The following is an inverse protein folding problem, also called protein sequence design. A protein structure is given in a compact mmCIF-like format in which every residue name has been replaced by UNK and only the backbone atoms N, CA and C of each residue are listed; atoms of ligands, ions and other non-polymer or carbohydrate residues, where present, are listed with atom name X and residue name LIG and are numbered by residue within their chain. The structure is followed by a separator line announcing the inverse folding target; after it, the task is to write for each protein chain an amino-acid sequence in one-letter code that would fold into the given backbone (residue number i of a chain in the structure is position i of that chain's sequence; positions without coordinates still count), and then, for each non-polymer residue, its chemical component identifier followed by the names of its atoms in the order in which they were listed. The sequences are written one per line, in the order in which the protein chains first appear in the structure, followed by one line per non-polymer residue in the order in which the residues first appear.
data_IF_793395297272
#
_entry.id   IF_793395297272
#
_cell.length_a   1.000
_cell.length_b   1.000
_cell.length_c   1.000
_cell.angle_alpha   90.00
_cell.angle_beta   90.00
_cell.angle_gamma   90.00
#
_symmetry.space_group_name_H-M   'P 1'
#
loop_
_entity.id
_entity.type
_entity.pdbx_description
1 polymer ?
#
# COMPACT_ATOMS: atom_id res chain seq x y z
N UNK A 1 3.30 -2.17 6.32
CA UNK A 1 2.91 -0.93 6.78
C UNK A 1 4.09 0.16 6.95
N UNK A 2 5.56 -0.49 7.36
CA UNK A 2 6.49 -0.42 7.53
C UNK A 2 6.78 0.69 6.32
N UNK A 3 6.52 0.47 5.09
CA UNK A 3 7.51 0.55 3.68
C UNK A 3 6.33 1.91 2.89
N UNK A 4 5.51 2.00 3.64
CA UNK A 4 4.39 3.47 3.13
C UNK A 4 5.21 5.49 4.21
N UNK A 5 5.65 5.95 3.52
CA UNK A 5 6.81 6.99 3.83
C UNK A 5 5.44 7.93 4.65
N UNK A 6 4.19 7.79 4.31
CA UNK A 6 3.16 8.38 4.84
C UNK A 6 1.87 7.82 5.58
N UNK A 7 2.13 6.86 5.81
CA UNK A 7 1.40 5.89 6.78
C UNK A 7 -0.17 5.18 6.16
N UNK A 8 -0.31 5.83 4.17
CA UNK A 8 -1.50 5.71 3.80
C UNK A 8 -2.12 4.36 3.54
N UNK A 9 -1.55 3.26 4.35
CA UNK A 9 -1.76 1.93 4.08
C UNK A 9 -2.24 1.36 4.93
N UNK A 10 -3.49 0.73 5.23
CA UNK A 10 -4.18 -0.02 6.35
C UNK A 10 -3.95 -1.60 6.18
N UNK A 11 -4.82 -2.56 7.02
CA UNK A 11 -5.00 -3.91 6.83
C UNK A 11 -6.36 -3.74 7.27
N UNK A 12 -7.04 -4.02 6.08
CA UNK A 12 -8.46 -4.82 6.70
C UNK A 12 -8.15 -5.57 7.32
N UNK A 13 -9.01 -6.16 8.57
CA UNK A 13 -8.41 -7.05 9.35
C UNK A 13 -9.67 -8.34 9.31
N UNK A 14 -11.23 -7.94 8.60
CA UNK A 14 -12.26 -8.17 8.39
C UNK A 14 -11.73 -9.48 7.00
N UNK A 15 -11.71 -8.61 5.93
CA UNK A 15 -11.32 -9.16 4.56
C UNK A 15 -9.83 -9.95 4.26
N UNK A 16 -9.00 -9.71 4.99
CA UNK A 16 -7.83 -9.34 5.40
C UNK A 16 -6.51 -8.89 4.07
N UNK A 17 -7.09 -7.73 3.75
CA UNK A 17 -6.50 -7.57 2.72
C UNK A 17 -6.02 -5.88 2.86
N UNK A 18 -5.28 -5.66 2.37
CA UNK A 18 -4.44 -3.78 2.62
C UNK A 18 -4.69 -2.80 1.75
N UNK A 19 -5.72 -1.80 2.56
CA UNK A 19 -6.05 -0.82 1.52
C UNK A 19 -5.17 0.25 1.57
N UNK A 20 -5.21 1.26 0.41
CA UNK A 20 -4.55 2.33 0.65
C UNK A 20 -5.51 3.29 0.38
N UNK A 21 -4.97 4.67 1.23
CA UNK A 21 -6.34 5.49 1.30
C UNK A 21 -5.44 6.20 0.34
N UNK A 22 -5.93 6.99 -0.65
CA UNK A 22 -6.16 7.19 -2.28
C UNK A 22 -6.20 9.13 -1.79
N UNK A 23 -6.33 9.42 -0.95
CA UNK A 23 -6.33 11.22 -0.40
C UNK A 23 -4.77 11.16 -0.03
N UNK A 24 -4.45 10.38 0.77
CA UNK A 24 -2.78 10.36 1.96
C UNK A 24 -2.06 10.21 0.82
N UNK A 25 -2.00 9.15 -0.35
CA UNK A 25 -0.78 8.43 -0.86
C UNK A 25 -0.31 9.55 -2.08
N UNK A 26 0.96 9.38 -1.82
CA UNK A 26 1.53 10.01 -2.78
C UNK A 26 2.59 9.80 -4.19
N UNK A 27 2.22 8.57 -3.88
CA UNK A 27 2.81 7.37 -5.29
C UNK A 27 3.95 7.58 -5.75
N UNK A 28 4.68 7.14 -4.15
CA UNK A 28 6.08 6.86 -4.40
C UNK A 28 6.85 5.59 -4.71
N UNK A 29 5.49 4.50 -5.20
CA UNK A 29 5.91 3.06 -5.63
C UNK A 29 6.52 2.26 -4.42
N UNK A 30 6.83 2.56 -3.58
CA UNK A 30 7.47 1.83 -2.21
C UNK A 30 6.75 0.37 -1.61
N UNK A 31 5.74 0.29 -2.11
CA UNK A 31 4.72 -0.68 -2.08
C UNK A 31 4.60 -1.91 -3.00
N UNK A 32 4.45 -1.33 -3.87
CA UNK A 32 4.64 -2.03 -5.34
C UNK A 32 6.03 -3.06 -5.60
N UNK A 33 7.63 -1.94 -5.63
CA UNK A 33 9.12 -2.40 -5.44
C UNK A 33 9.10 -3.76 -4.66
N UNK A 34 8.16 -3.48 -2.81
CA UNK A 34 8.37 -4.50 -2.03
C UNK A 34 7.27 -5.91 -2.04
N UNK A 35 6.51 -5.67 -3.15
CA UNK A 35 5.13 -6.62 -3.37
C UNK A 35 5.93 -7.73 -4.38
N UNK A 36 6.67 -8.88 -3.53
CA UNK A 36 6.81 -10.14 -4.28
C UNK A 36 5.98 -10.68 -5.15
N UNK A 37 4.75 -10.47 -5.11
CA UNK A 37 3.71 -11.24 -5.63
C UNK A 37 3.45 -10.22 -7.06
N UNK A 38 3.93 -9.22 -6.77
CA UNK A 38 2.81 -8.07 -8.03
C UNK A 38 1.51 -7.99 -7.90
N UNK A 39 1.05 -7.47 -6.46
CA UNK A 39 -0.39 -7.79 -6.17
C UNK A 39 -0.47 -6.18 -6.40
N UNK A 40 0.53 -5.05 -6.30
CA UNK A 40 0.28 -3.93 -6.19
C UNK A 40 0.90 -3.30 -7.30
N UNK A 41 -0.14 -2.33 -7.93
CA UNK A 41 0.38 -1.59 -9.30
C UNK A 41 0.03 0.31 -8.65
N UNK A 42 1.20 0.59 -9.01
CA UNK A 42 1.27 2.49 -8.63
C UNK A 42 1.21 3.26 -10.18
N UNK A 43 0.03 3.84 -10.38
CA UNK A 43 -0.40 4.57 -11.85
C UNK A 43 0.27 6.52 -11.60
#
# INVERSE_FOLDING_TARGET
MEECPVEAITLDEEEGIAVVDEEECVDCGACEENCTLGAIEVE
#
